data_IF_571052535422
#
_entry.id   IF_571052535422
#
_cell.length_a   1.000
_cell.length_b   1.000
_cell.length_c   1.000
_cell.angle_alpha   90.00
_cell.angle_beta   90.00
_cell.angle_gamma   90.00
#
_symmetry.space_group_name_H-M   'P 1'
#
loop_
_entity.id
_entity.type
_entity.pdbx_description
1 polymer ?
#
# COMPACT_ATOMS: atom_id res chain seq x y z
N UNK A 1 -23.76 -13.77 69.63
CA UNK A 1 -22.70 -14.90 68.33
C UNK A 1 -23.07 -15.22 67.25
N UNK A 2 -23.32 -14.47 66.17
CA UNK A 2 -21.99 -14.89 64.79
C UNK A 2 -22.57 -16.13 64.22
N UNK A 3 -22.69 -16.33 63.07
CA UNK A 3 -22.61 -15.50 62.01
C UNK A 3 -23.30 -16.37 60.76
N UNK A 4 -24.26 -15.59 59.85
CA UNK A 4 -24.86 -16.19 58.80
C UNK A 4 -23.86 -15.31 57.73
N UNK A 5 -23.12 -16.46 56.89
CA UNK A 5 -22.39 -16.00 55.76
C UNK A 5 -23.08 -16.19 54.60
N UNK A 6 -23.44 -15.52 53.98
CA UNK A 6 -24.18 -14.90 52.28
C UNK A 6 -22.73 -15.26 51.78
N UNK A 7 -23.07 -16.45 50.69
CA UNK A 7 -21.99 -16.51 49.86
C UNK A 7 -22.82 -15.72 48.63
N UNK A 8 -22.05 -14.69 47.97
CA UNK A 8 -22.31 -13.72 47.29
C UNK A 8 -21.78 -14.37 45.72
N UNK A 9 -22.13 -15.14 45.21
CA UNK A 9 -21.90 -15.53 43.88
C UNK A 9 -21.08 -14.46 43.53
N UNK A 10 -19.76 -14.48 42.48
CA UNK A 10 -18.95 -13.78 42.17
C UNK A 10 -19.54 -13.79 40.50
N UNK A 11 -20.67 -13.30 39.89
CA UNK A 11 -20.37 -14.15 38.22
C UNK A 11 -19.14 -12.84 37.55
N UNK A 12 -17.64 -13.74 37.22
CA UNK A 12 -16.94 -13.49 36.14
C UNK A 12 -17.31 -13.37 35.19
N UNK A 13 -17.20 -12.29 34.81
CA UNK A 13 -17.53 -11.72 32.87
C UNK A 13 -16.14 -12.73 32.32
N UNK A 14 -17.06 -13.96 31.86
CA UNK A 14 -16.21 -14.40 30.62
C UNK A 14 -16.26 -13.97 29.35
N UNK A 15 -15.59 -12.69 29.19
CA UNK A 15 -15.61 -12.08 27.56
C UNK A 15 -15.25 -13.63 27.13
N UNK A 16 -16.17 -13.26 25.87
CA UNK A 16 -16.00 -14.30 24.34
C UNK A 16 -14.12 -13.79 24.24
N UNK A 17 -13.41 -15.20 24.41
CA UNK A 17 -12.11 -15.27 23.57
C UNK A 17 -11.98 -14.83 22.64
N UNK A 18 -12.94 -14.12 21.47
CA UNK A 18 -12.55 -13.58 20.29
C UNK A 18 -12.84 -12.18 20.12
N UNK A 19 -13.43 -11.74 21.23
CA UNK A 19 -14.05 -9.99 21.33
C UNK A 19 -11.94 -9.60 22.07
N UNK A 20 -11.69 -10.16 22.52
CA UNK A 20 -10.20 -9.43 22.83
C UNK A 20 -9.36 -9.65 22.04
N UNK A 21 -9.30 -11.01 21.18
CA UNK A 21 -8.53 -10.81 19.86
C UNK A 21 -8.90 -9.75 18.73
N UNK A 22 -9.97 -9.32 18.68
CA UNK A 22 -10.36 -8.25 17.70
C UNK A 22 -9.85 -6.76 18.05
N UNK A 23 -10.05 -6.76 19.46
CA UNK A 23 -9.67 -5.50 20.13
C UNK A 23 -8.16 -5.88 20.20
N UNK A 24 -7.41 -6.35 20.07
CA UNK A 24 -5.51 -6.22 20.34
C UNK A 24 -5.10 -5.92 18.80
N UNK A 25 -6.52 -6.85 18.08
CA UNK A 25 -5.75 -6.36 16.40
C UNK A 25 -5.83 -5.19 15.76
N UNK A 26 -7.43 -4.34 16.28
CA UNK A 26 -7.96 -3.17 16.35
C UNK A 26 -6.49 -2.22 16.90
N UNK A 27 -6.27 -2.53 18.46
CA UNK A 27 -5.06 -1.32 18.56
C UNK A 27 -3.82 -0.90 17.61
N UNK A 28 -3.54 -2.64 17.79
CA UNK A 28 -2.39 -2.62 16.83
C UNK A 28 -2.45 -2.32 15.44
N UNK A 29 -3.73 -2.32 14.91
CA UNK A 29 -3.68 -1.78 13.82
C UNK A 29 -3.68 -0.10 13.68
N UNK A 30 -4.04 0.52 15.14
CA UNK A 30 -4.01 1.78 15.19
C UNK A 30 -2.96 2.46 15.38
N UNK A 31 -2.29 1.17 16.32
CA UNK A 31 -0.86 2.16 16.45
C UNK A 31 0.27 1.92 15.42
N UNK A 32 0.13 0.95 14.26
CA UNK A 32 1.08 0.80 13.27
C UNK A 32 1.41 1.13 11.93
N UNK A 33 2.07 1.25 10.83
CA UNK A 33 2.11 1.48 9.83
C UNK A 33 1.76 3.35 9.26
N UNK A 34 2.07 3.74 10.51
CA UNK A 34 2.47 5.87 10.32
C UNK A 34 3.63 6.05 9.47
N UNK A 35 4.74 5.37 8.79
CA UNK A 35 5.85 5.51 7.87
C UNK A 35 5.67 4.57 6.84
N UNK A 36 5.88 4.47 5.61
CA UNK A 36 6.22 4.01 4.51
C UNK A 36 7.28 3.35 4.78
N UNK A 37 6.86 2.09 3.99
CA UNK A 37 7.92 0.95 3.87
C UNK A 37 9.48 1.61 3.21
N UNK A 38 10.41 0.97 3.41
CA UNK A 38 11.80 1.48 2.72
C UNK A 38 11.72 1.51 1.66
N UNK A 39 10.81 0.19 0.78
CA UNK A 39 11.06 -0.21 -1.04
C UNK A 39 10.73 1.30 -1.49
N UNK A 40 9.78 2.04 -0.81
CA UNK A 40 8.90 3.45 -1.48
C UNK A 40 9.72 4.56 -1.62
N UNK A 41 11.20 4.30 -0.77
CA UNK A 41 12.53 5.61 -1.29
C UNK A 41 13.07 4.72 -2.97
N UNK A 42 13.43 5.90 -3.24
CA UNK A 42 14.20 5.38 -4.53
C UNK A 42 15.86 5.55 -4.23
N UNK A 43 16.14 3.94 -4.14
CA UNK A 43 17.44 3.77 -3.98
C UNK A 43 18.43 4.70 -4.59
N UNK A 44 18.84 5.49 -5.59
CA UNK A 44 19.41 6.36 -5.74
C UNK A 44 19.59 7.55 -4.74
N UNK A 45 18.59 8.41 -4.78
CA UNK A 45 18.72 9.24 -3.72
C UNK A 45 17.95 9.38 -2.57
N UNK A 46 17.74 8.07 -1.84
CA UNK A 46 17.00 8.04 -0.65
C UNK A 46 16.16 8.44 -0.08
N UNK A 47 14.99 9.21 -0.94
CA UNK A 47 13.66 10.05 -0.40
C UNK A 47 12.52 9.31 -0.89
N UNK A 48 11.60 9.76 -0.53
CA UNK A 48 10.17 8.92 -0.43
C UNK A 48 9.88 8.96 -1.36
N UNK A 49 9.43 8.37 -2.63
CA UNK A 49 8.51 8.73 -3.86
C UNK A 49 7.40 8.97 -3.69
N UNK A 50 6.58 10.64 -4.51
CA UNK A 50 5.88 10.92 -4.20
C UNK A 50 4.47 10.52 -4.63
N UNK A 51 3.19 9.98 -4.01
CA UNK A 51 2.05 9.50 -3.94
C UNK A 51 1.54 9.82 -5.26
N UNK A 52 0.50 8.89 -6.11
CA UNK A 52 0.61 7.76 -6.26
C UNK A 52 1.97 7.35 -7.30
N UNK A 53 3.04 6.35 -6.33
CA UNK A 53 4.12 6.29 -7.11
C UNK A 53 4.17 5.87 -8.46
N UNK A 54 3.74 4.95 -8.93
CA UNK A 54 3.77 4.73 -10.47
C UNK A 54 3.52 5.90 -11.44
N UNK A 55 3.28 7.07 -10.96
CA UNK A 55 2.96 8.12 -11.69
C UNK A 55 4.41 9.52 -11.84
N UNK A 56 5.49 8.88 -10.40
CA UNK A 56 6.64 9.64 -10.27
C UNK A 56 7.93 8.79 -9.96
N UNK A 57 7.50 7.33 -10.82
CA UNK A 57 8.36 6.65 -10.62
C UNK A 57 8.12 5.29 -11.56
N UNK A 58 9.43 4.61 -12.28
CA UNK A 58 9.53 3.46 -12.83
C UNK A 58 10.04 1.82 -11.85
N UNK A 59 9.38 1.05 -12.44
CA UNK A 59 10.01 -0.05 -11.40
C UNK A 59 11.03 -0.82 -12.93
N UNK A 60 12.41 -1.04 -12.60
CA UNK A 60 13.16 -1.73 -13.40
C UNK A 60 12.96 -3.30 -13.11
N UNK A 61 12.72 -3.74 -13.98
CA UNK A 61 12.43 -5.53 -14.18
C UNK A 61 14.04 -6.12 -13.90
N UNK A 62 14.92 -5.65 -14.03
CA UNK A 62 16.41 -6.25 -14.29
C UNK A 62 16.32 -6.87 -12.24
N UNK A 63 15.96 -5.51 -11.45
CA UNK A 63 16.58 -5.39 -10.33
C UNK A 63 15.29 -5.11 -9.42
N UNK A 64 13.95 -4.90 -9.73
CA UNK A 64 12.51 -4.88 -8.94
C UNK A 64 12.81 -3.76 -8.22
N UNK A 65 14.11 -2.99 -8.40
CA UNK A 65 13.31 -1.47 -7.62
C UNK A 65 13.37 -0.22 -8.72
N UNK A 66 12.30 0.17 -7.69
CA UNK A 66 11.91 1.49 -8.39
C UNK A 66 12.37 2.85 -8.01
N UNK A 67 12.86 3.41 -9.31
CA UNK A 67 13.21 4.93 -9.50
C UNK A 67 12.34 5.65 -9.75
N UNK A 68 12.42 7.11 -8.97
CA UNK A 68 12.00 8.24 -9.06
C UNK A 68 12.87 9.08 -10.76
N UNK A 69 11.06 9.74 -11.04
CA UNK A 69 11.74 10.40 -12.36
C UNK A 69 12.69 11.16 -12.41
N UNK A 70 12.83 11.57 -11.18
CA UNK A 70 14.50 12.78 -11.29
C UNK A 70 15.69 12.30 -11.27
N UNK A 71 15.91 10.90 -10.60
CA UNK A 71 17.09 9.68 -11.28
C UNK A 71 17.24 9.39 -11.91
N UNK A 72 16.39 9.23 -12.49
CA UNK A 72 16.05 8.98 -14.24
C UNK A 72 16.21 9.33 -15.21
N UNK A 73 15.88 11.01 -15.05
CA UNK A 73 15.79 11.86 -16.03
C UNK A 73 17.52 12.26 -15.35
N UNK A 74 18.03 12.40 -13.96
CA UNK A 74 19.63 12.52 -13.78
C UNK A 74 20.72 11.71 -14.39
N UNK A 75 20.28 10.17 -14.61
CA UNK A 75 20.64 8.80 -15.24
C UNK A 75 20.77 9.90 -16.90
N UNK A 76 19.85 9.66 -17.26
CA UNK A 76 19.72 10.17 -18.91
C UNK A 76 20.63 10.90 -19.36
N UNK A 77 20.39 12.08 -18.39
CA UNK A 77 21.67 13.62 -18.67
C UNK A 77 23.02 13.01 -18.76
N UNK A 78 23.39 11.93 -18.00
CA UNK A 78 24.52 11.64 -18.21
C UNK A 78 24.98 10.33 -19.14
N UNK A 79 24.56 10.32 -20.06
CA UNK A 79 24.30 9.07 -21.28
C UNK A 79 23.75 7.91 -20.83
N UNK A 80 23.34 7.76 -20.01
CA UNK A 80 22.87 6.15 -19.56
C UNK A 80 21.26 6.22 -20.16
N UNK A 81 20.86 5.98 -21.26
CA UNK A 81 19.90 5.68 -22.01
C UNK A 81 19.08 4.12 -22.19
N UNK A 82 20.32 3.36 -22.16
CA UNK A 82 20.27 2.27 -22.35
C UNK A 82 20.22 0.95 -21.52
N UNK A 83 20.78 1.68 -20.15
CA UNK A 83 20.78 0.90 -18.67
C UNK A 83 19.97 1.27 -17.53
N UNK A 84 19.82 0.08 -16.96
CA UNK A 84 19.02 0.75 -15.90
C UNK A 84 19.63 1.84 -14.88
N UNK A 85 19.50 2.79 -14.09
CA UNK A 85 19.95 3.68 -13.85
C UNK A 85 20.54 3.47 -12.07
N UNK A 86 20.05 2.48 -11.63
CA UNK A 86 20.67 1.47 -10.80
C UNK A 86 21.44 0.35 -10.49
N UNK A 87 21.17 -0.49 -11.14
CA UNK A 87 22.37 -2.00 -11.55
C UNK A 87 22.80 -1.74 -12.60
N UNK A 88 22.50 -0.87 -13.34
CA UNK A 88 23.50 -0.69 -14.63
C UNK A 88 23.05 -2.07 -15.78
N UNK A 89 22.31 -2.91 -15.74
CA UNK A 89 21.88 -3.54 -16.05
C UNK A 89 21.51 -3.52 -17.52
N UNK A 90 21.74 -3.60 -18.87
CA UNK A 90 20.59 -2.71 -20.17
C UNK A 90 19.55 -3.52 -20.15
N UNK A 91 18.56 -2.37 -20.23
CA UNK A 91 17.35 -2.17 -20.67
C UNK A 91 16.80 -3.48 -21.63
N UNK A 92 15.84 -3.93 -21.27
CA UNK A 92 15.72 -5.48 -22.31
C UNK A 92 14.38 -4.65 -23.20
N UNK A 93 15.03 -4.97 -24.49
CA UNK A 93 14.25 -4.45 -25.51
C UNK A 93 12.94 -4.76 -26.10
N UNK A 94 12.26 -5.64 -25.49
CA UNK A 94 11.29 -6.08 -26.11
C UNK A 94 10.45 -7.04 -24.47
N UNK A 95 9.14 -7.66 -25.01
CA UNK A 95 8.01 -7.98 -23.91
C UNK A 95 9.05 -9.54 -23.43
N UNK A 96 9.30 -10.50 -24.37
CA UNK A 96 10.25 -11.59 -23.77
C UNK A 96 11.23 -11.50 -22.98
N UNK A 97 11.73 -10.44 -23.27
CA UNK A 97 13.34 -10.12 -22.64
C UNK A 97 12.67 -9.68 -21.52
N UNK A 98 11.88 -9.01 -20.80
CA UNK A 98 11.10 -8.35 -19.79
C UNK A 98 10.87 -9.34 -19.17
N UNK A 99 10.01 -10.33 -19.93
CA UNK A 99 9.52 -11.80 -18.83
C UNK A 99 11.15 -12.86 -18.30
N UNK A 100 11.88 -12.61 -19.27
CA UNK A 100 12.56 -13.46 -18.60
C UNK A 100 13.33 -12.86 -17.53
N UNK A 101 13.51 -11.58 -17.11
CA UNK A 101 14.44 -11.41 -16.63
C UNK A 101 13.27 -11.43 -15.07
N UNK A 102 11.85 -10.90 -14.80
CA UNK A 102 11.70 -11.50 -14.20
C UNK A 102 11.18 -12.71 -13.40
N UNK A 103 10.95 -13.72 -14.66
CA UNK A 103 10.82 -14.94 -14.21
C UNK A 103 12.29 -15.33 -13.36
N UNK A 104 13.55 -15.02 -13.80
CA UNK A 104 15.15 -14.78 -12.95
C UNK A 104 15.02 -14.73 -12.31
N UNK A 105 13.76 -13.57 -11.24
CA UNK A 105 13.59 -13.02 -10.19
C UNK A 105 12.76 -13.88 -9.28
N UNK A 106 11.64 -14.56 -9.69
CA UNK A 106 10.42 -15.27 -9.40
C UNK A 106 11.72 -16.47 -9.22
N UNK A 107 12.50 -17.12 -9.47
CA UNK A 107 12.94 -18.59 -9.46
C UNK A 107 14.03 -18.72 -8.29
N UNK A 108 13.70 -16.97 -7.67
CA UNK A 108 14.81 -16.80 -6.60
C UNK A 108 14.27 -16.53 -5.61
N UNK A 109 12.91 -16.71 -5.28
CA UNK A 109 11.47 -16.60 -4.56
C UNK A 109 11.88 -14.82 -4.29
N UNK A 110 11.96 -13.93 -5.31
CA UNK A 110 11.62 -12.59 -4.92
C UNK A 110 10.59 -11.76 -5.37
N UNK A 111 9.75 -11.95 -4.02
CA UNK A 111 8.30 -11.12 -3.63
C UNK A 111 7.87 -10.63 -4.21
N UNK A 112 8.48 -9.32 -4.52
CA UNK A 112 7.79 -8.44 -5.92
C UNK A 112 7.90 -8.79 -6.92
N UNK A 113 8.96 -9.65 -7.64
CA UNK A 113 9.32 -9.96 -9.00
C UNK A 113 8.11 -11.18 -9.02
N UNK A 114 7.36 -11.63 -8.17
CA UNK A 114 6.48 -12.98 -8.18
C UNK A 114 5.14 -11.69 -8.33
N UNK A 115 4.89 -11.08 -7.12
CA UNK A 115 3.93 -10.04 -7.31
C UNK A 115 3.80 -9.30 -8.87
N UNK A 116 4.54 -8.70 -9.08
CA UNK A 116 4.79 -8.13 -10.62
C UNK A 116 4.74 -9.08 -11.59
N UNK A 117 4.59 -10.37 -12.14
CA UNK A 117 4.71 -11.60 -12.68
C UNK A 117 3.12 -11.95 -12.53
N UNK A 118 2.36 -12.01 -11.38
CA UNK A 118 1.27 -12.21 -11.37
C UNK A 118 0.31 -10.63 -11.50
N UNK A 119 0.90 -9.71 -11.84
CA UNK A 119 0.16 -8.41 -12.26
C UNK A 119 0.20 -9.09 -13.96
N UNK A 120 1.32 -9.14 -14.69
CA UNK A 120 1.08 -9.62 -16.17
C UNK A 120 0.39 -10.77 -16.04
N UNK A 121 0.23 -11.80 -15.29
CA UNK A 121 -1.27 -12.58 -16.05
C UNK A 121 -2.17 -12.12 -15.78
N UNK A 122 -2.40 -11.29 -14.58
CA UNK A 122 -4.07 -10.81 -14.43
C UNK A 122 -4.62 -9.52 -15.58
N UNK A 123 -3.30 -8.89 -16.38
CA UNK A 123 -3.66 -7.81 -17.48
C UNK A 123 -3.53 -8.71 -18.46
N UNK A 124 -2.69 -9.57 -18.95
CA UNK A 124 -2.02 -10.26 -20.14
C UNK A 124 -1.16 -9.17 -20.62
N UNK A 125 -0.22 -9.56 -19.88
CA UNK A 125 1.16 -8.52 -20.71
C UNK A 125 2.30 -9.33 -20.67
N UNK A 126 3.16 -8.50 -21.19
CA UNK A 126 4.46 -9.12 -21.59
C UNK A 126 4.14 -10.53 -22.10
N UNK A 127 3.50 -10.56 -23.46
CA UNK A 127 3.30 -11.40 -24.40
C UNK A 127 2.17 -12.28 -23.58
N UNK A 128 1.94 -12.64 -22.30
CA UNK A 128 1.38 -13.45 -21.66
C UNK A 128 -0.22 -13.28 -22.23
N UNK A 129 -0.61 -14.72 -22.24
CA UNK A 129 -2.33 -14.61 -22.22
C UNK A 129 -2.61 -14.13 -20.87
N UNK A 130 -3.69 -13.65 -20.57
CA UNK A 130 -4.19 -12.78 -19.23
C UNK A 130 -5.10 -14.45 -19.04
N UNK A 131 -4.61 -14.94 -17.73
CA UNK A 131 -4.81 -15.58 -16.86
C UNK A 131 -4.68 -15.18 -15.04
N UNK A 132 -6.31 -14.82 -14.85
CA UNK A 132 -6.64 -14.72 -13.61
C UNK A 132 -6.32 -15.17 -12.74
N UNK A 133 -7.26 -16.58 -12.54
CA UNK A 133 -6.55 -17.82 -11.59
C UNK A 133 -5.31 -18.01 -10.90
N UNK A 134 -4.36 -17.70 -11.96
CA UNK A 134 -2.95 -18.03 -12.20
C UNK A 134 -2.30 -17.03 -11.60
N UNK A 135 -3.03 -15.29 -11.55
CA UNK A 135 -2.76 -14.18 -10.89
C UNK A 135 -2.83 -14.30 -9.40
N UNK A 136 -3.65 -14.80 -9.14
CA UNK A 136 -4.29 -14.65 -7.82
C UNK A 136 -3.21 -15.89 -7.10
N UNK A 137 -3.03 -16.87 -7.73
CA UNK A 137 -2.18 -18.14 -7.02
C UNK A 137 -0.67 -17.46 -6.76
N UNK A 138 -0.57 -16.19 -7.65
CA UNK A 138 0.47 -15.91 -7.63
C UNK A 138 0.65 -14.91 -6.58
N UNK A 139 -0.22 -13.97 -6.49
CA UNK A 139 -0.15 -13.15 -5.27
C UNK A 139 -0.32 -13.56 -4.06
N UNK A 140 -0.92 -14.79 -3.78
CA UNK A 140 -0.77 -15.47 -2.49
C UNK A 140 0.53 -15.81 -2.39
N UNK A 141 0.97 -16.49 -3.10
CA UNK A 141 2.65 -16.71 -2.86
C UNK A 141 3.85 -15.67 -2.76
N UNK A 142 3.23 -14.59 -3.29
CA UNK A 142 4.20 -13.45 -3.38
C UNK A 142 3.47 -12.74 -1.77
N UNK A 143 2.95 -12.65 -1.04
CA UNK A 143 1.87 -12.00 0.10
C UNK A 143 2.53 -12.89 1.59
N UNK A 144 2.30 -14.14 1.00
CA UNK A 144 3.27 -15.46 2.02
C UNK A 144 4.48 -15.07 2.66
N UNK A 145 5.44 -14.28 1.27
CA UNK A 145 6.51 -13.87 0.70
C UNK A 145 6.94 -12.82 1.57
N UNK A 146 5.84 -11.74 2.16
CA UNK A 146 5.72 -10.65 2.52
C UNK A 146 5.62 -8.95 1.39
N UNK A 147 5.01 -9.98 0.30
CA UNK A 147 5.16 -8.43 -0.39
C UNK A 147 3.73 -7.77 -0.12
N UNK A 148 3.79 -6.50 0.33
CA UNK A 148 2.73 -5.36 -0.18
C UNK A 148 1.52 -5.31 -0.74
N UNK A 149 2.17 -5.35 -1.82
CA UNK A 149 1.95 -5.06 -2.88
C UNK A 149 0.58 -5.67 -3.35
N UNK A 150 1.30 -7.39 -3.15
CA UNK A 150 0.72 -8.40 -3.04
C UNK A 150 -0.87 -8.95 -2.38
N UNK A 151 -0.41 -8.57 -1.11
CA UNK A 151 -1.52 -8.22 -0.02
C UNK A 151 -2.87 -6.91 -0.47
N UNK A 152 -2.40 -6.05 -1.20
CA UNK A 152 -3.19 -5.40 -1.81
C UNK A 152 -4.18 -5.75 -2.64
N UNK A 153 -3.40 -6.30 -3.76
CA UNK A 153 -4.52 -7.11 -4.96
C UNK A 153 -4.79 -7.74 -4.52
N UNK A 154 -4.52 -8.77 -3.13
CA UNK A 154 -5.81 -9.21 -2.90
C UNK A 154 -6.93 -8.65 -2.51
N UNK A 155 -6.65 -8.00 -1.45
CA UNK A 155 -7.35 -7.06 -0.76
C UNK A 155 -8.56 -6.90 -2.09
N UNK A 156 -7.80 -6.05 -2.85
CA UNK A 156 -8.88 -5.97 -3.98
C UNK A 156 -9.63 -6.90 -4.78
N UNK A 157 -9.09 -8.37 -5.08
CA UNK A 157 -9.80 -8.87 -5.93
C UNK A 157 -10.90 -9.83 -5.27
N UNK A 158 -10.86 -10.08 -3.34
CA UNK A 158 -11.45 -10.71 -2.73
C UNK A 158 -12.74 -9.34 -2.75
N UNK A 159 -12.40 -8.15 -2.46
CA UNK A 159 -13.74 -6.98 -2.20
C UNK A 159 -14.37 -6.91 -3.32
N UNK A 160 -14.02 -7.39 -4.82
CA UNK A 160 -14.86 -7.19 -5.78
C UNK A 160 -15.28 -8.61 -6.94
N UNK A 161 -14.63 -9.62 -6.16
CA UNK A 161 -14.73 -10.70 -7.05
C UNK A 161 -14.42 -11.04 -8.13
N UNK A 162 -12.97 -10.13 -8.66
CA UNK A 162 -12.20 -10.23 -9.97
C UNK A 162 -11.16 -11.46 -9.47
N UNK A 163 -12.10 -12.43 -10.04
CA UNK A 163 -10.62 -13.67 -10.45
C UNK A 163 -11.17 -15.04 -9.49
N UNK A 164 -11.42 -14.83 -8.52
CA UNK A 164 -12.27 -15.59 -7.05
C UNK A 164 -13.61 -14.79 -6.82
N UNK A 165 -14.18 -16.05 -5.64
CA UNK A 165 -15.33 -15.41 -4.77
C UNK A 165 -15.19 -14.31 -4.14
N UNK A 166 -16.00 -13.32 -3.93
CA UNK A 166 -16.14 -12.03 -3.35
C UNK A 166 -16.24 -12.65 -1.49
N UNK A 167 -15.18 -12.32 -1.35
CA UNK A 167 -14.83 -12.86 0.19
C UNK A 167 -14.64 -11.08 1.24
N UNK A 168 -15.15 -10.69 1.85
CA UNK A 168 -14.80 -9.03 2.28
C UNK A 168 -14.42 -9.68 3.46
N UNK A 169 -14.80 -10.05 4.51
CA UNK A 169 -13.59 -10.86 5.24
C UNK A 169 -12.08 -10.96 5.56
N UNK A 170 -11.90 -11.76 4.35
CA UNK A 170 -10.79 -12.02 3.95
C UNK A 170 -9.76 -10.55 2.92
N UNK A 171 -10.97 -9.99 2.00
CA UNK A 171 -10.33 -8.87 1.87
C UNK A 171 -9.61 -8.00 2.98
N UNK A 172 -10.50 -7.16 3.68
CA UNK A 172 -9.62 -6.73 5.10
C UNK A 172 -8.92 -7.63 5.87
N UNK A 173 -8.99 -9.01 5.66
CA UNK A 173 -7.54 -9.34 6.65
C UNK A 173 -6.37 -9.19 5.79
N UNK A 174 -6.25 -8.95 4.39
CA UNK A 174 -5.20 -8.68 3.39
C UNK A 174 -4.90 -7.22 3.75
N UNK A 175 -5.54 -6.45 3.93
CA UNK A 175 -6.18 -4.94 3.70
C UNK A 175 -4.63 -4.58 5.07
N UNK A 176 -5.39 -5.23 6.34
CA UNK A 176 -4.95 -5.20 7.44
C UNK A 176 -3.32 -5.07 7.45
N UNK A 177 -3.00 -6.98 6.79
CA UNK A 177 -1.69 -6.73 7.07
C UNK A 177 -0.87 -5.78 6.47
N UNK A 178 -0.96 -5.46 5.29
CA UNK A 178 -0.47 -4.75 4.05
C UNK A 178 -0.55 -3.26 5.03
N UNK A 179 -1.57 -2.63 5.71
CA UNK A 179 -1.49 -1.32 6.51
C UNK A 179 -0.94 -1.63 7.55
N UNK A 180 -0.47 -2.46 8.33
CA UNK A 180 -0.09 -2.54 9.48
C UNK A 180 2.04 -2.19 9.09
N UNK A 181 2.30 -2.95 8.30
CA UNK A 181 3.37 -2.25 7.48
C UNK A 181 3.40 -0.82 6.67
N UNK A 182 2.30 -0.26 6.58
CA UNK A 182 2.53 1.43 5.98
C UNK A 182 1.83 1.45 4.55
N UNK A 183 1.45 0.49 3.49
CA UNK A 183 1.09 0.13 2.73
C UNK A 183 0.14 0.75 2.60
N UNK A 184 -0.17 2.52 1.87
CA UNK A 184 -0.54 3.43 1.99
C UNK A 184 -2.14 3.32 1.50
N UNK A 185 -2.47 2.58 0.25
CA UNK A 185 -3.53 2.23 -0.40
C UNK A 185 -4.51 1.55 0.46
N UNK A 186 -3.84 0.43 1.22
CA UNK A 186 -4.67 -0.51 2.11
C UNK A 186 -5.07 -0.03 3.01
N UNK A 187 -4.20 0.92 3.82
CA UNK A 187 -5.03 1.60 4.67
C UNK A 187 -6.06 2.80 4.65
N UNK A 188 -6.04 3.58 2.91
CA UNK A 188 -7.09 3.82 2.54
C UNK A 188 -8.59 3.28 2.70
N UNK A 189 -8.21 1.71 1.95
CA UNK A 189 -9.15 0.98 2.16
C UNK A 189 -9.90 0.40 2.99
N UNK A 190 -9.22 0.08 4.39
CA UNK A 190 -9.53 0.17 5.38
C UNK A 190 -10.76 1.35 6.01
N UNK A 191 -10.31 2.49 5.65
CA UNK A 191 -11.38 3.81 6.32
C UNK A 191 -12.20 3.73 5.00
N UNK A 192 -12.41 3.34 4.08
CA UNK A 192 -13.35 3.07 3.13
C UNK A 192 -14.47 2.28 3.75
N UNK A 193 -13.92 1.01 4.41
CA UNK A 193 -15.01 -0.07 4.78
C UNK A 193 -15.51 0.23 6.07
N UNK A 194 -14.74 0.75 6.94
CA UNK A 194 -15.28 1.41 8.18
C UNK A 194 -16.16 2.69 8.08
N UNK A 195 -16.19 3.16 7.07
CA UNK A 195 -17.08 4.38 6.36
C UNK A 195 -18.32 3.75 6.07
N UNK A 196 -18.42 2.77 5.21
CA UNK A 196 -19.64 1.95 4.34
C UNK A 196 -20.24 1.34 5.83
N UNK A 197 -19.68 0.74 6.48
CA UNK A 197 -20.02 -0.20 7.57
C UNK A 197 -20.33 1.16 8.45
N UNK A 198 -20.55 2.81 8.93
CA UNK A 198 -21.36 3.40 9.31
C UNK A 198 -20.09 3.83 10.94
N UNK A 199 -18.90 3.67 10.22
CA UNK A 199 -17.84 3.39 11.48
C UNK A 199 -16.93 4.54 11.25
N UNK A 200 -17.85 5.79 11.50
CA UNK A 200 -16.90 7.26 11.02
C UNK A 200 -15.69 7.19 11.70
N UNK A 201 -15.72 7.41 13.00
CA UNK A 201 -14.74 7.64 14.03
C UNK A 201 -13.00 6.86 13.09
N UNK A 202 -13.90 5.34 13.08
CA UNK A 202 -12.88 5.02 12.80
C UNK A 202 -12.05 4.84 11.57
N UNK A 203 -13.46 5.37 10.35
CA UNK A 203 -12.80 5.47 9.11
C UNK A 203 -12.05 6.41 8.75
N UNK A 204 -12.11 7.78 9.90
CA UNK A 204 -11.78 9.13 10.26
C UNK A 204 -10.00 9.00 10.44
N UNK A 205 -10.14 7.88 11.67
CA UNK A 205 -8.55 7.47 12.28
C UNK A 205 -7.55 6.46 10.67
N UNK A 206 -8.06 5.73 10.15
CA UNK A 206 -7.83 4.89 8.83
C UNK A 206 -7.19 6.20 8.14
N UNK A 207 -8.04 6.68 7.47
CA UNK A 207 -7.71 7.98 6.39
C UNK A 207 -6.44 9.16 7.38
N UNK A 208 -6.82 9.19 8.18
CA UNK A 208 -5.67 10.13 9.13
C UNK A 208 -4.68 9.73 8.69
N UNK A 209 -4.29 8.37 9.34
CA UNK A 209 -3.02 7.81 8.96
C UNK A 209 -2.38 7.71 7.47
N UNK A 210 -3.02 7.80 6.82
CA UNK A 210 -3.00 7.55 5.47
C UNK A 210 -2.72 8.88 4.85
N UNK A 211 -3.06 9.92 5.15
CA UNK A 211 -3.54 11.32 4.47
C UNK A 211 -2.14 11.90 5.28
N UNK A 212 -1.40 11.47 6.33
CA UNK A 212 -0.25 12.08 7.00
C UNK A 212 0.70 11.22 6.24
N UNK A 213 0.85 10.34 5.76
CA UNK A 213 1.87 9.63 4.69
C UNK A 213 2.00 10.31 3.59
N UNK A 214 0.86 11.27 2.84
CA UNK A 214 1.19 11.73 1.69
C UNK A 214 0.18 11.47 0.67
N UNK A 215 -0.73 10.10 1.13
CA UNK A 215 -2.53 9.48 0.23
C UNK A 215 -3.01 10.92 0.52
N UNK A 216 -3.52 11.72 -0.93
CA UNK A 216 -3.92 12.54 -1.21
C UNK A 216 -5.45 12.19 -1.45
N UNK A 217 -6.29 10.79 -1.86
CA UNK A 217 -7.49 10.29 -1.76
C UNK A 217 -7.75 10.30 -0.50
N UNK A 218 -6.94 9.87 1.08
CA UNK A 218 -7.44 9.87 2.33
C UNK A 218 -7.75 11.22 2.62
N UNK A 219 -7.03 12.15 2.51
CA UNK A 219 -7.20 13.65 2.95
C UNK A 219 -8.55 14.44 1.96
N UNK A 220 -8.35 13.61 0.55
CA UNK A 220 -9.86 14.13 -0.02
C UNK A 220 -11.53 13.25 0.86
N UNK A 221 -11.28 11.91 1.17
CA UNK A 221 -12.22 11.69 1.76
C UNK A 221 -12.29 12.43 3.40
N UNK A 222 -11.34 12.50 4.31
CA UNK A 222 -11.39 12.91 5.62
C UNK A 222 -12.04 14.74 5.23
N UNK A 223 -11.67 15.62 4.03
CA UNK A 223 -12.28 16.22 3.51
C UNK A 223 -14.02 16.39 3.69
N UNK A 224 -14.66 15.60 2.71
CA UNK A 224 -15.85 14.75 2.19
C UNK A 224 -16.40 14.58 3.75
N UNK A 225 -15.91 13.99 4.67
CA UNK A 225 -16.28 13.57 6.07
C UNK A 225 -16.61 14.84 6.95
N UNK A 226 -15.72 16.12 6.86
CA UNK A 226 -15.75 16.93 7.59
C UNK A 226 -16.90 18.57 6.97
N UNK A 227 -17.41 18.00 5.44
CA UNK A 227 -18.68 18.78 5.21
C UNK A 227 -19.93 18.03 5.42
N UNK A 228 -19.78 16.52 5.62
CA UNK A 228 -21.04 15.76 5.90
C UNK A 228 -21.19 15.81 7.69
N UNK A 229 -20.06 16.64 8.35
CA UNK A 229 -20.62 16.58 9.85
C UNK A 229 -19.77 15.50 10.80
N UNK A 230 -19.08 14.55 9.53
CA UNK A 230 -18.58 13.26 10.38
C UNK A 230 -17.45 13.48 11.06
N UNK A 231 -16.00 14.37 10.66
CA UNK A 231 -15.00 14.84 11.16
C UNK A 231 -14.95 16.47 11.18
N UNK A 232 -13.98 16.69 12.59
CA UNK A 232 -14.23 17.63 13.30
C UNK A 232 -13.37 18.67 12.11
N UNK A 233 -13.76 19.98 12.46
CA UNK A 233 -12.31 21.14 11.62
C UNK A 233 -10.73 20.71 12.39
N UNK A 234 -10.50 20.02 13.61
CA UNK A 234 -9.07 20.23 13.98
C UNK A 234 -8.69 18.57 13.37
N UNK A 235 -9.23 17.62 12.98
CA UNK A 235 -9.06 16.18 12.11
C UNK A 235 -8.64 16.90 10.89
N UNK A 236 -9.50 17.73 9.95
CA UNK A 236 -9.40 17.90 8.39
C UNK A 236 -7.77 19.01 8.37
N UNK A 237 -8.00 19.77 9.57
CA UNK A 237 -6.98 20.64 9.85
C UNK A 237 -5.20 20.22 9.73
N UNK A 238 -5.28 18.89 10.22
CA UNK A 238 -4.34 18.02 11.21
C UNK A 238 -3.80 17.13 9.94
N UNK A 239 -5.14 16.68 9.17
CA UNK A 239 -4.39 15.46 7.95
C UNK A 239 -4.01 16.60 6.75
N UNK A 240 -4.63 17.82 6.63
CA UNK A 240 -3.85 19.10 5.74
C UNK A 240 -2.45 19.00 5.83
N UNK A 241 -2.40 19.65 7.36
CA UNK A 241 -0.94 19.95 7.64
C UNK A 241 -0.01 18.08 7.58
N UNK A 242 -0.62 17.35 7.97
CA UNK A 242 0.41 16.06 7.68
C UNK A 242 0.75 15.68 6.29
N UNK A 243 -0.33 16.18 5.08
CA UNK A 243 -0.20 15.82 4.02
C UNK A 243 0.37 16.73 3.22
N UNK A 244 1.08 17.91 4.12
CA UNK A 244 1.58 19.04 3.27
C UNK A 244 3.12 18.76 3.50
N UNK A 245 3.19 18.39 4.94
CA UNK A 245 4.99 17.78 5.26
C UNK A 245 5.15 16.75 4.44
N UNK A 246 4.46 15.74 4.49
CA UNK A 246 4.68 14.51 3.03
C UNK A 246 4.94 14.32 1.92
N UNK A 247 4.16 15.67 1.63
CA UNK A 247 4.04 16.25 0.39
C UNK A 247 5.76 16.81 -0.29
N UNK A 248 5.68 17.39 0.97
CA UNK A 248 6.91 18.77 0.88
C UNK A 248 8.53 17.40 0.90
N UNK A 249 8.20 16.67 2.11
CA UNK A 249 9.36 15.76 2.42
C UNK A 249 10.18 14.54 1.09
N UNK A 250 9.13 14.74 -0.07
CA UNK A 250 9.17 13.98 -1.37
C UNK A 250 9.65 15.17 -2.31
N UNK A 251 9.92 16.19 -2.14
CA UNK A 251 10.45 17.16 -3.27
C UNK A 251 11.75 16.81 -3.19
N UNK A 252 12.44 16.87 -4.99
CA UNK A 252 13.57 17.46 -5.30
C UNK A 252 13.95 18.04 -6.33
N UNK A 253 15.29 18.79 -6.47
CA UNK A 253 15.24 19.67 -7.80
C UNK A 253 14.92 19.09 -9.36
N UNK A 254 15.60 17.62 -9.30
CA UNK A 254 15.25 16.42 -10.30
C UNK A 254 13.64 16.43 -10.55
N UNK A 255 12.72 16.35 -9.22
CA UNK A 255 11.86 15.76 -9.82
C UNK A 255 10.86 16.98 -10.14
N UNK A 256 10.74 17.88 -9.16
CA UNK A 256 10.19 19.52 -10.04
C UNK A 256 10.95 19.86 -11.46
N UNK A 257 11.84 19.77 -11.65
CA UNK A 257 12.31 19.95 -13.42
C UNK A 257 11.64 18.69 -14.12
N UNK A 258 11.27 17.53 -13.75
CA UNK A 258 10.60 16.39 -14.76
C UNK A 258 9.06 16.74 -14.55
N UNK A 259 8.15 17.56 -13.54
CA UNK A 259 7.17 18.06 -13.34
C UNK A 259 7.27 19.51 -14.57
N UNK A 260 8.02 20.23 -14.70
CA UNK A 260 8.29 21.21 -15.70
C UNK A 260 8.07 20.82 -17.17
N UNK A 261 9.23 20.04 -17.03
CA UNK A 261 8.65 18.74 -18.75
C UNK A 261 7.24 18.44 -19.15
N UNK A 262 6.73 17.95 -18.45
CA UNK A 262 5.45 17.31 -17.98
C UNK A 262 4.63 18.56 -18.51
N UNK A 263 4.48 19.75 -17.87
CA UNK A 263 3.56 20.69 -18.43
C UNK A 263 3.73 21.23 -19.21
N UNK A 264 4.98 21.26 -19.92
CA UNK A 264 5.81 22.24 -20.68
C UNK A 264 5.92 23.91 -20.09
N UNK A 265 6.26 23.72 -19.24
CA UNK A 265 6.33 25.50 -18.47
C UNK A 265 8.14 25.41 -18.10
#
# INVERSE_FOLDING_TARGET
>A
MSNGAAAVADSANVEPAGLGVAQNLQRQLMTSGHERPEDDRCPICFDLIELPMPKHSKINVCCMKRVCNGCDLAATRRGMYDSCPFCRTPLPADDASKLAMVQKRVSKGDADAIAHLSCKYYFGQLGLTKDVPRAIELYTEAAELGSLEAHYRLGVAYYTGDGVEEDKPRSLHHFQQAAMKGHVASRNNLGAAEYRDGNYELATQHWMISAKVGYELSLNAIKEMFKEGHATKAQYAEALLGYRDAVEETKSPQREEVRRLRLGV
#
